data_IF_891105357429
#
_entry.id   IF_891105357429
#
_cell.length_a   1.000
_cell.length_b   1.000
_cell.length_c   1.000
_cell.angle_alpha   90.00
_cell.angle_beta   90.00
_cell.angle_gamma   90.00
#
_symmetry.space_group_name_H-M   'P 1'
#
loop_
_entity.id
_entity.type
_entity.pdbx_description
1 polymer ?
#
# COMPACT_ATOMS: atom_id res chain seq x y z
N UNK A 1 5.11 -3.40 -19.51
CA UNK A 1 5.65 -2.99 -18.00
C UNK A 1 4.43 -2.09 -17.40
N UNK A 2 3.75 -2.49 -16.79
CA UNK A 2 2.59 -2.08 -15.99
C UNK A 2 2.96 -0.81 -15.17
N UNK A 3 2.98 0.07 -15.68
CA UNK A 3 3.57 1.50 -15.02
C UNK A 3 2.12 1.57 -13.79
N UNK A 4 2.41 1.61 -12.58
CA UNK A 4 1.03 1.34 -11.31
C UNK A 4 1.55 3.36 -10.83
N UNK A 5 0.35 3.92 -10.63
CA UNK A 5 0.97 5.06 -9.80
C UNK A 5 0.00 5.05 -8.95
N UNK A 6 0.31 5.99 -7.65
CA UNK A 6 -0.28 5.84 -6.69
C UNK A 6 -1.69 6.55 -6.82
N UNK A 7 -2.83 5.94 -5.87
CA UNK A 7 -3.93 5.60 -6.13
C UNK A 7 -4.96 7.04 -5.65
N UNK A 8 -4.00 8.00 -4.82
CA UNK A 8 -4.53 9.35 -4.07
C UNK A 8 -4.63 9.83 -5.47
N UNK A 9 -5.72 10.46 -5.46
CA UNK A 9 -6.28 11.78 -6.48
C UNK A 9 -5.21 12.39 -6.31
N UNK A 10 -4.96 13.09 -7.45
CA UNK A 10 -3.23 14.50 -8.12
C UNK A 10 -2.62 13.85 -7.58
N UNK A 11 -2.24 12.42 -7.18
CA UNK A 11 -0.73 12.05 -7.13
C UNK A 11 -0.21 11.52 -8.38
N UNK A 12 0.66 12.04 -8.84
CA UNK A 12 1.47 11.48 -10.22
C UNK A 12 2.75 10.52 -10.00
N UNK A 13 2.96 10.21 -8.56
CA UNK A 13 4.32 9.45 -8.43
C UNK A 13 3.86 8.23 -8.40
N UNK A 14 4.95 7.57 -9.01
CA UNK A 14 5.36 5.98 -9.51
C UNK A 14 5.01 4.91 -7.79
N UNK A 15 3.94 3.99 -8.06
CA UNK A 15 3.61 3.31 -7.11
C UNK A 15 4.79 2.60 -6.82
N UNK A 16 5.21 2.21 -5.29
CA UNK A 16 6.59 1.41 -4.64
C UNK A 16 6.54 0.33 -3.79
N UNK A 17 4.75 0.78 -3.48
CA UNK A 17 4.26 -0.08 -2.34
C UNK A 17 2.84 -0.29 -2.63
N UNK A 18 2.39 -1.76 -2.26
CA UNK A 18 1.32 -1.67 -1.99
C UNK A 18 0.63 -2.28 -1.37
N UNK A 19 -0.70 -1.16 -0.51
CA UNK A 19 -1.71 -1.41 0.95
C UNK A 19 -1.99 -2.25 0.57
N UNK A 20 -2.62 -3.53 1.33
CA UNK A 20 -3.40 -4.92 1.25
C UNK A 20 -4.40 -4.79 2.77
N UNK A 21 -5.55 -5.02 2.44
CA UNK A 21 -6.38 -5.03 4.12
C UNK A 21 -6.98 -6.42 3.89
N UNK A 22 -6.72 -6.84 5.41
CA UNK A 22 -7.02 -8.13 5.87
C UNK A 22 -8.33 -7.55 6.78
N UNK A 23 -9.72 -7.92 6.62
CA UNK A 23 -10.85 -7.29 7.18
C UNK A 23 -10.87 -8.24 8.13
N UNK A 24 -10.41 -9.69 8.07
CA UNK A 24 -10.76 -10.71 8.83
C UNK A 24 -9.93 -10.34 10.80
N UNK A 25 -8.99 -10.08 10.21
CA UNK A 25 -7.62 -10.16 11.05
C UNK A 25 -7.84 -8.51 11.44
N UNK A 26 -8.33 -7.71 10.93
CA UNK A 26 -8.56 -6.01 11.17
C UNK A 26 -6.85 -5.48 10.72
N UNK A 27 -6.17 -6.35 10.19
CA UNK A 27 -4.51 -5.63 9.55
C UNK A 27 -4.84 -4.79 8.56
N UNK A 28 -3.83 -4.14 8.15
CA UNK A 28 -3.78 -3.26 6.68
C UNK A 28 -2.15 -3.65 6.76
N UNK A 29 -1.58 -4.34 5.65
CA UNK A 29 -0.22 -4.38 5.68
C UNK A 29 0.13 -4.07 3.89
N UNK A 30 1.15 -2.84 4.53
CA UNK A 30 1.93 -2.05 3.28
C UNK A 30 3.26 -2.73 2.95
N UNK A 31 3.36 -3.45 2.21
CA UNK A 31 4.63 -4.28 1.52
C UNK A 31 4.96 -3.49 0.17
N UNK A 32 6.07 -3.89 -0.53
CA UNK A 32 6.93 -4.06 -1.94
C UNK A 32 5.37 -3.28 -2.60
N UNK A 33 5.79 -3.15 -3.65
CA UNK A 33 5.04 -3.22 -4.72
C UNK A 33 4.57 -4.64 -5.39
N UNK A 34 3.55 -4.82 -4.80
CA UNK A 34 3.26 -7.00 -5.45
C UNK A 34 3.31 -6.77 -7.01
N UNK A 35 3.72 -8.19 -7.70
CA UNK A 35 3.84 -8.09 -8.79
C UNK A 35 2.62 -8.21 -9.38
N UNK A 36 1.68 -8.53 -8.71
CA UNK A 36 0.18 -9.11 -8.97
C UNK A 36 -0.60 -8.02 -8.06
N UNK A 37 -1.25 -7.57 -8.97
CA UNK A 37 -3.07 -6.83 -8.44
C UNK A 37 -3.30 -7.41 -7.26
N UNK A 38 -2.99 -7.04 -6.06
CA UNK A 38 -4.25 -7.86 -4.57
C UNK A 38 -5.03 -7.52 -5.14
N UNK A 39 -6.27 -8.57 -4.93
CA UNK A 39 -7.85 -8.21 -5.22
C UNK A 39 -8.01 -7.55 -3.64
N UNK A 40 -8.35 -5.77 -3.85
CA UNK A 40 -8.65 -4.99 -3.19
C UNK A 40 -7.44 -4.51 -2.45
N UNK A 41 -6.33 -4.54 -3.30
CA UNK A 41 -5.23 -3.88 -2.57
C UNK A 41 -4.76 -2.52 -3.39
N UNK A 42 -4.26 -1.24 -2.78
CA UNK A 42 -4.08 0.18 -3.07
C UNK A 42 -2.80 0.15 -3.23
N UNK A 43 -2.20 0.84 -4.43
CA UNK A 43 -0.68 1.41 -4.67
C UNK A 43 -0.46 2.56 -4.18
N UNK A 44 0.63 2.86 -3.31
CA UNK A 44 1.17 3.86 -2.83
C UNK A 44 2.11 4.02 -3.20
N UNK A 45 2.95 5.33 -3.51
CA UNK A 45 4.39 5.67 -3.69
C UNK A 45 4.75 5.95 -1.78
N UNK A 46 5.71 6.17 -1.65
CA UNK A 46 6.86 5.83 -0.69
C UNK A 46 6.43 6.87 -0.02
N UNK A 47 6.29 8.11 -0.44
CA UNK A 47 5.59 9.41 0.72
C UNK A 47 3.95 8.77 1.43
N UNK A 48 3.31 8.30 0.31
CA UNK A 48 1.68 8.02 0.71
C UNK A 48 1.66 6.76 1.65
N UNK A 49 2.54 5.89 1.27
CA UNK A 49 2.58 4.76 2.03
C UNK A 49 3.27 5.06 3.45
N UNK A 50 4.06 6.15 3.55
CA UNK A 50 4.77 6.40 4.85
C UNK A 50 3.80 7.31 5.24
N UNK A 51 2.90 8.59 4.77
CA UNK A 51 1.60 8.95 5.68
C UNK A 51 0.65 8.05 5.49
N UNK A 52 0.41 7.03 5.32
CA UNK A 52 -1.08 6.27 5.67
C UNK A 52 -0.77 6.12 7.15
N UNK A 53 -2.35 5.71 7.67
CA UNK A 53 -2.32 5.16 8.61
C UNK A 53 -3.58 4.24 8.79
N UNK A 54 -3.55 3.52 10.08
CA UNK A 54 -4.54 2.87 10.70
C UNK A 54 -5.48 3.17 10.77
N UNK A 55 -7.27 2.97 10.60
CA UNK A 55 -8.42 3.41 11.20
C UNK A 55 -8.23 2.57 12.66
N UNK A 56 -9.42 2.99 13.70
CA UNK A 56 -8.83 3.15 15.50
C UNK A 56 -9.42 1.34 15.35
N UNK A 57 -8.73 0.51 15.96
CA UNK A 57 -8.97 -0.88 16.06
C UNK A 57 -8.38 -1.91 14.70
N UNK A 58 -7.43 -1.37 13.94
CA UNK A 58 -6.53 -1.91 12.64
C UNK A 58 -5.03 -1.65 13.17
N UNK A 59 -4.64 -2.94 13.20
CA UNK A 59 -3.07 -2.89 13.00
C UNK A 59 -2.60 -2.51 11.70
N UNK A 60 -1.65 -1.82 11.63
CA UNK A 60 -0.81 -1.36 10.14
C UNK A 60 0.84 -2.11 10.59
N UNK A 61 1.14 -2.87 9.57
CA UNK A 61 2.08 -3.61 9.46
C UNK A 61 2.82 -3.18 8.05
N UNK A 62 3.85 -2.15 8.14
CA UNK A 62 4.97 -2.01 7.19
C UNK A 62 6.01 -3.17 6.91
N UNK A 63 5.73 -3.67 5.90
CA UNK A 63 7.35 -3.99 5.52
C UNK A 63 7.70 -3.29 4.44
N UNK A 64 8.52 -1.87 4.43
CA UNK A 64 9.56 -1.95 3.45
C UNK A 64 10.09 -2.92 2.87
N UNK A 65 10.29 -3.09 2.05
CA UNK A 65 10.58 -4.19 0.95
C UNK A 65 12.31 -4.06 1.19
N UNK A 66 12.82 -4.41 1.70
CA UNK A 66 14.15 -4.60 1.66
C UNK A 66 15.24 -4.83 0.41
N UNK A 67 15.49 -4.20 0.47
CA UNK A 67 16.79 -3.86 -1.10
C UNK A 67 17.54 -4.66 -1.81
#
# INVERSE_FOLDING_TARGET
>A
MTERFCVKPTCRNYADFTLSYDYDSRVMVIGPLSPELAAGGYDLCEVHASRMKAPSEWTLIRNPGSA
#
